data_IF_069686898238
#
_entry.id   IF_069686898238
#
_cell.length_a   1.000
_cell.length_b   1.000
_cell.length_c   1.000
_cell.angle_alpha   90.00
_cell.angle_beta   90.00
_cell.angle_gamma   90.00
#
_symmetry.space_group_name_H-M   'P 1'
#
loop_
_entity.id
_entity.type
_entity.pdbx_description
1 polymer ?
#
# COMPACT_ATOMS: atom_id res chain seq x y z
N UNK A 1 -27.22 -0.02 -9.92
CA UNK A 1 -27.36 -0.52 -10.97
C UNK A 1 -26.38 -1.56 -11.09
N UNK A 2 -26.36 -2.99 -11.30
CA UNK A 2 -25.11 -3.60 -11.70
C UNK A 2 -24.30 -3.78 -12.80
N UNK A 3 -22.99 -3.70 -12.62
CA UNK A 3 -22.21 -2.92 -13.85
C UNK A 3 -20.66 -3.98 -13.40
N UNK A 4 -20.19 -4.30 -14.87
CA UNK A 4 -18.71 -4.70 -14.61
C UNK A 4 -17.76 -3.81 -14.64
N UNK A 5 -16.54 -4.03 -14.45
CA UNK A 5 -15.06 -2.72 -14.19
C UNK A 5 -15.08 -2.76 -15.73
N UNK A 6 -15.37 -3.73 -16.71
CA UNK A 6 -15.15 -2.90 -18.04
C UNK A 6 -15.95 -2.36 -18.23
N UNK A 7 -17.26 -1.72 -17.66
CA UNK A 7 -18.01 -0.89 -18.37
C UNK A 7 -18.08 0.59 -17.91
N UNK A 8 -16.74 0.57 -16.44
CA UNK A 8 -16.91 1.93 -16.05
C UNK A 8 -15.09 2.54 -15.75
N UNK A 9 -14.66 1.51 -16.43
CA UNK A 9 -12.82 2.06 -16.62
C UNK A 9 -12.46 1.30 -18.40
N UNK A 10 -11.25 1.94 -18.78
CA UNK A 10 -10.61 1.56 -19.78
C UNK A 10 -9.11 1.17 -19.24
N UNK A 11 -8.78 0.20 -20.02
CA UNK A 11 -7.77 -0.41 -19.46
C UNK A 11 -6.28 0.63 -19.92
N UNK A 12 -4.76 1.30 -19.77
CA UNK A 12 -4.04 1.38 -20.36
C UNK A 12 -2.42 0.80 -19.77
N UNK A 13 -1.73 0.79 -20.75
CA UNK A 13 -0.13 0.16 -20.46
C UNK A 13 0.99 1.42 -20.32
N UNK A 14 2.03 1.12 -19.73
CA UNK A 14 3.14 1.77 -19.73
C UNK A 14 4.14 0.89 -20.41
N UNK A 15 4.99 1.95 -21.07
CA UNK A 15 6.25 1.23 -21.36
C UNK A 15 7.39 1.85 -20.58
N UNK A 16 7.70 2.32 -19.91
CA UNK A 16 8.51 3.36 -18.69
C UNK A 16 9.33 2.21 -18.30
N UNK A 17 10.29 1.92 -18.36
CA UNK A 17 11.12 1.60 -17.28
C UNK A 17 11.49 2.63 -15.69
N UNK A 18 12.03 1.34 -14.85
CA UNK A 18 12.26 2.15 -13.56
C UNK A 18 13.32 2.97 -13.71
N UNK A 19 14.74 2.30 -14.92
CA UNK A 19 15.75 2.87 -15.25
C UNK A 19 15.41 4.68 -16.20
N UNK A 20 14.34 4.39 -16.75
CA UNK A 20 13.93 5.75 -17.29
C UNK A 20 13.86 7.13 -16.49
N UNK A 21 13.96 6.77 -14.94
CA UNK A 21 12.96 7.44 -13.90
C UNK A 21 14.46 7.59 -13.04
N UNK A 22 15.15 6.89 -12.38
CA UNK A 22 16.05 7.27 -11.87
C UNK A 22 17.04 7.96 -12.64
N UNK A 23 17.47 9.29 -11.97
CA UNK A 23 18.41 9.82 -12.12
C UNK A 23 17.96 11.01 -12.92
N UNK A 24 16.53 11.25 -14.01
CA UNK A 24 16.13 12.38 -14.16
C UNK A 24 15.58 13.25 -13.86
N UNK A 25 15.50 14.23 -14.13
CA UNK A 25 15.24 15.52 -13.46
C UNK A 25 13.82 15.96 -14.16
N UNK A 26 12.52 16.08 -13.38
CA UNK A 26 11.59 16.59 -14.44
C UNK A 26 10.60 17.37 -13.45
N UNK A 27 9.22 17.48 -13.97
CA UNK A 27 7.86 18.18 -13.21
C UNK A 27 7.28 17.03 -13.08
N UNK A 28 6.84 16.15 -13.66
CA UNK A 28 5.20 15.34 -13.87
C UNK A 28 5.83 14.02 -12.94
N UNK A 29 5.20 13.08 -11.76
CA UNK A 29 5.36 12.24 -10.87
C UNK A 29 5.35 11.42 -11.83
N UNK A 30 6.52 10.24 -11.60
CA UNK A 30 6.02 8.51 -12.04
C UNK A 30 6.12 8.03 -10.88
N UNK A 31 5.39 6.72 -11.06
CA UNK A 31 5.29 5.82 -10.17
C UNK A 31 5.54 4.29 -9.83
N UNK A 32 5.50 3.80 -9.21
CA UNK A 32 5.76 2.22 -9.33
C UNK A 32 5.40 1.53 -8.03
N UNK A 33 5.03 -0.16 -7.78
CA UNK A 33 5.06 -0.83 -6.94
C UNK A 33 5.15 -0.41 -5.56
N UNK A 34 6.29 0.09 -5.53
CA UNK A 34 5.87 0.24 -4.10
C UNK A 34 6.18 2.34 -3.73
N UNK A 35 5.29 2.83 -4.62
CA UNK A 35 4.88 4.20 -4.57
C UNK A 35 5.62 5.19 -5.32
N UNK A 36 5.78 6.15 -5.11
CA UNK A 36 6.61 7.51 -5.71
C UNK A 36 8.07 7.14 -6.19
N UNK A 37 8.56 7.30 -7.45
CA UNK A 37 9.69 6.73 -7.67
C UNK A 37 10.69 7.58 -8.49
N UNK A 38 9.88 9.29 -8.57
CA UNK A 38 10.99 10.02 -9.30
C UNK A 38 10.12 11.25 -10.19
N UNK A 39 10.79 11.72 -10.96
CA UNK A 39 10.01 13.07 -11.78
C UNK A 39 10.74 12.61 -13.24
N UNK A 40 9.57 13.11 -14.34
CA UNK A 40 10.04 12.88 -15.98
C UNK A 40 9.35 14.35 -16.90
N UNK A 41 9.89 14.85 -17.43
CA UNK A 41 9.55 16.38 -17.90
C UNK A 41 8.00 15.78 -18.94
N UNK A 42 7.72 14.65 -19.19
CA UNK A 42 6.25 14.37 -19.67
C UNK A 42 5.20 13.33 -18.40
N UNK A 43 3.55 13.33 -19.46
CA UNK A 43 3.59 12.86 -18.32
C UNK A 43 2.41 11.33 -19.08
N UNK A 44 1.53 10.40 -18.86
CA UNK A 44 0.72 9.51 -19.47
C UNK A 44 -0.34 9.98 -19.33
N UNK A 45 -0.84 10.52 -18.31
CA UNK A 45 -2.39 10.39 -17.51
C UNK A 45 -2.65 11.85 -17.65
N UNK A 46 -3.45 12.60 -17.94
CA UNK A 46 -3.79 13.91 -17.57
C UNK A 46 -5.25 14.78 -17.04
N UNK A 47 -5.86 13.18 -16.29
CA UNK A 47 -6.84 13.25 -15.57
C UNK A 47 -6.72 12.31 -14.25
N UNK A 48 -6.55 12.42 -12.77
CA UNK A 48 -6.52 11.62 -12.16
C UNK A 48 -7.07 9.54 -12.26
N UNK A 49 -6.19 9.01 -12.37
CA UNK A 49 -6.92 7.47 -12.49
C UNK A 49 -6.32 6.32 -11.40
N UNK A 50 -7.05 5.09 -11.51
CA UNK A 50 -6.04 3.91 -10.71
C UNK A 50 -5.31 3.09 -11.01
N UNK A 51 -4.28 2.54 -10.69
CA UNK A 51 -3.20 2.21 -11.17
C UNK A 51 -3.14 1.05 -10.47
N UNK A 52 -3.33 -0.37 -10.94
CA UNK A 52 -2.75 -1.74 -10.61
C UNK A 52 -1.53 -2.16 -10.15
N UNK A 53 -0.44 -2.82 -9.61
CA UNK A 53 0.53 -3.09 -9.87
C UNK A 53 -0.07 -4.65 -10.37
N UNK A 54 0.64 -5.10 -12.07
CA UNK A 54 0.29 -6.20 -12.40
C UNK A 54 1.29 -7.55 -12.46
N UNK A 55 2.84 -6.73 -11.96
CA UNK A 55 3.77 -8.03 -12.24
C UNK A 55 5.03 -8.01 -11.08
N UNK A 56 4.97 -8.66 -10.16
CA UNK A 56 5.80 -9.09 -9.22
C UNK A 56 5.10 -9.57 -8.17
N UNK A 57 5.94 -9.16 -6.65
CA UNK A 57 5.63 -9.28 -5.63
C UNK A 57 4.66 -8.76 -4.82
N UNK A 58 4.41 -7.23 -5.64
CA UNK A 58 2.95 -6.29 -5.10
C UNK A 58 1.62 -6.80 -6.15
N UNK A 59 1.74 -7.76 -6.58
CA UNK A 59 0.30 -7.69 -7.64
C UNK A 59 -0.99 -7.52 -6.76
N UNK A 60 -1.94 -7.06 -7.69
CA UNK A 60 -3.03 -6.33 -7.18
C UNK A 60 -3.06 -5.46 -6.17
N UNK A 61 -2.10 -4.26 -5.52
CA UNK A 61 -1.86 -3.57 -5.38
C UNK A 61 -2.55 -2.50 -6.08
N UNK A 62 -3.19 -1.67 -5.35
CA UNK A 62 -4.17 -0.73 -6.26
C UNK A 62 -3.84 0.99 -5.38
N UNK A 63 -3.38 1.77 -6.06
CA UNK A 63 -3.33 3.25 -6.05
C UNK A 63 -4.44 4.30 -6.57
N UNK A 64 -4.85 5.24 -6.01
CA UNK A 64 -5.35 6.40 -6.31
C UNK A 64 -4.58 7.24 -7.15
N UNK A 65 -4.18 7.38 -8.23
CA UNK A 65 -2.80 8.92 -8.59
C UNK A 65 -3.58 10.11 -9.65
N UNK A 66 -2.54 10.73 -9.13
CA UNK A 66 -3.22 12.24 -9.09
C UNK A 66 -2.71 12.44 -11.26
N UNK A 67 -3.63 13.54 -11.54
CA UNK A 67 -3.71 14.16 -12.90
C UNK A 67 -2.30 14.26 -13.23
N UNK A 68 -1.57 14.17 -14.32
CA UNK A 68 0.03 14.47 -14.96
C UNK A 68 1.02 13.99 -14.52
N UNK A 69 0.47 11.99 -14.30
CA UNK A 69 1.51 11.57 -13.79
C UNK A 69 1.36 10.14 -14.75
N UNK A 70 2.76 9.17 -14.19
CA UNK A 70 2.37 7.96 -14.87
C UNK A 70 3.01 6.76 -14.19
N UNK A 71 2.98 5.66 -14.58
CA UNK A 71 3.63 4.85 -13.62
C UNK A 71 4.51 3.54 -14.65
N UNK A 72 5.28 2.90 -14.25
CA UNK A 72 6.21 1.60 -14.94
C UNK A 72 5.25 0.87 -15.50
N UNK A 73 6.11 0.22 -16.07
CA UNK A 73 5.57 -0.99 -17.06
C UNK A 73 5.21 -2.02 -15.91
N UNK A 74 5.55 -2.24 -15.22
CA UNK A 74 4.80 -3.21 -13.99
C UNK A 74 3.68 -3.16 -13.41
N UNK A 75 2.71 -1.61 -13.77
CA UNK A 75 1.39 -1.41 -13.48
C UNK A 75 0.57 -1.59 -14.75
N UNK A 76 -0.62 -1.35 -14.28
CA UNK A 76 -1.57 -0.76 -15.43
C UNK A 76 -2.55 0.43 -15.10
N UNK A 77 -2.70 1.26 -15.51
CA UNK A 77 -3.82 2.00 -15.83
C UNK A 77 -5.53 1.41 -15.85
N UNK A 78 -5.74 2.14 -14.52
CA UNK A 78 -7.85 1.58 -15.38
C UNK A 78 -7.97 3.53 -15.19
N UNK A 79 -8.56 3.69 -16.35
CA UNK A 79 -8.95 5.27 -16.64
C UNK A 79 -10.46 5.18 -16.60
N UNK A 80 -11.21 6.07 -15.47
CA UNK A 80 -12.10 6.10 -15.12
C UNK A 80 -12.67 6.50 -16.48
N UNK A 81 -14.18 6.23 -16.63
CA UNK A 81 -15.19 6.83 -17.30
C UNK A 81 -15.94 7.52 -16.82
N UNK A 82 -16.69 8.58 -17.85
CA UNK A 82 -17.31 9.69 -17.21
C UNK A 82 -18.96 9.10 -16.19
N UNK A 83 -18.88 7.82 -16.03
CA UNK A 83 -20.40 7.34 -15.09
C UNK A 83 -19.31 7.03 -13.46
N UNK A 84 -18.17 7.37 -13.44
CA UNK A 84 -17.36 6.62 -12.04
C UNK A 84 -16.48 7.80 -11.39
N UNK A 85 -16.10 8.01 -10.59
CA UNK A 85 -15.79 8.77 -10.03
C UNK A 85 -13.85 7.70 -9.76
N UNK A 86 -12.68 8.75 -9.91
CA UNK A 86 -11.80 8.38 -9.55
C UNK A 86 -11.28 7.38 -8.11
N UNK A 87 -12.10 7.71 -7.08
CA UNK A 87 -11.66 7.73 -6.12
C UNK A 87 -12.55 6.61 -5.29
N UNK A 88 -13.78 6.53 -6.19
CA UNK A 88 -14.94 5.51 -5.96
C UNK A 88 -14.06 3.76 -6.40
N UNK A 89 -14.07 4.14 -7.73
CA UNK A 89 -13.34 2.99 -8.36
C UNK A 89 -11.91 3.11 -7.71
N UNK A 90 -11.20 3.42 -7.08
CA UNK A 90 -10.50 3.05 -6.53
C UNK A 90 -10.57 1.83 -5.36
N UNK A 91 -11.32 2.62 -4.49
CA UNK A 91 -11.93 1.99 -3.38
C UNK A 91 -13.06 0.27 -3.87
N UNK A 92 -13.58 0.50 -5.03
CA UNK A 92 -14.62 -0.84 -5.47
C UNK A 92 -13.27 -1.57 -6.22
N UNK A 93 -11.84 -1.48 -6.73
CA UNK A 93 -10.92 -1.89 -6.95
C UNK A 93 -10.20 -2.79 -6.09
N UNK A 94 -9.90 -2.16 -5.35
CA UNK A 94 -9.32 -2.63 -3.75
C UNK A 94 -10.04 -3.69 -2.99
N UNK A 95 -11.55 -3.51 -2.87
CA UNK A 95 -12.03 -4.25 -2.22
C UNK A 95 -12.18 -5.56 -2.74
N UNK A 96 -12.03 -5.80 -4.47
CA UNK A 96 -11.75 -7.34 -5.25
C UNK A 96 -10.71 -7.79 -4.80
N UNK A 97 -9.71 -7.25 -4.23
CA UNK A 97 -8.99 -8.68 -3.96
C UNK A 97 -8.19 -9.03 -5.29
N UNK A 98 -7.85 -7.83 -5.91
CA UNK A 98 -7.58 -8.85 -7.48
C UNK A 98 -5.88 -9.53 -7.11
N UNK A 99 -5.53 -9.80 -6.33
CA UNK A 99 -3.98 -10.74 -6.32
C UNK A 99 -4.65 -12.07 -6.65
N UNK A 100 -5.80 -12.41 -6.19
CA UNK A 100 -6.75 -13.63 -6.35
C UNK A 100 -6.48 -14.67 -8.13
N UNK A 101 -6.00 -13.23 -8.70
CA UNK A 101 -6.18 -13.44 -10.47
C UNK A 101 -4.36 -13.81 -10.34
N UNK A 102 -3.94 -13.90 -9.88
CA UNK A 102 -2.69 -14.23 -9.99
C UNK A 102 -2.40 -15.80 -11.31
N UNK A 103 -1.17 -15.56 -12.22
CA UNK A 103 -0.71 -16.78 -12.57
C UNK A 103 0.53 -16.40 -12.53
N UNK A 104 1.43 -17.32 -13.37
CA UNK A 104 2.59 -17.31 -13.50
C UNK A 104 3.32 -17.79 -12.29
N UNK A 105 4.62 -19.28 -12.39
CA UNK A 105 5.02 -20.16 -11.86
C UNK A 105 6.05 -19.12 -11.28
N UNK A 106 7.12 -18.18 -11.39
CA UNK A 106 7.98 -17.72 -11.43
C UNK A 106 7.90 -16.05 -11.27
N UNK A 107 7.24 -15.75 -11.91
CA UNK A 107 6.52 -13.98 -11.40
C UNK A 107 5.01 -14.06 -11.69
N UNK A 108 4.93 -14.02 -10.39
CA UNK A 108 3.26 -13.39 -10.67
C UNK A 108 2.87 -12.17 -11.40
N UNK A 109 1.61 -12.43 -12.52
CA UNK A 109 1.12 -11.46 -13.08
C UNK A 109 -0.42 -11.58 -12.82
N UNK A 110 -1.45 -10.33 -13.46
CA UNK A 110 -2.31 -10.43 -13.16
C UNK A 110 -2.80 -9.72 -14.47
N UNK A 111 -3.86 -10.10 -15.40
CA UNK A 111 -4.39 -9.38 -16.60
C UNK A 111 -5.72 -8.94 -16.43
N UNK A 112 -6.24 -7.76 -17.04
CA UNK A 112 -7.41 -7.42 -17.21
C UNK A 112 -8.33 -7.77 -17.49
N UNK A 113 -7.80 -8.92 -18.69
CA UNK A 113 -8.74 -10.15 -18.57
C UNK A 113 -9.47 -10.88 -18.12
N UNK A 114 -8.62 -10.92 -16.95
CA UNK A 114 -9.18 -11.65 -16.01
C UNK A 114 -10.36 -11.72 -14.82
N UNK A 115 -10.33 -10.35 -14.55
CA UNK A 115 -10.92 -9.41 -13.55
C UNK A 115 -11.89 -8.38 -14.10
N UNK A 116 -11.86 -8.07 -15.57
CA UNK A 116 -12.81 -7.48 -16.13
C UNK A 116 -14.10 -7.69 -16.02
N UNK A 117 -14.67 -8.47 -15.90
CA UNK A 117 -15.94 -8.70 -15.54
C UNK A 117 -16.30 -8.71 -14.18
N UNK A 118 -16.03 -8.76 -13.12
CA UNK A 118 -16.16 -8.16 -12.02
C UNK A 118 -16.97 -7.46 -12.02
N UNK A 119 -17.89 -7.78 -10.64
CA UNK A 119 -19.53 -6.99 -10.93
C UNK A 119 -19.39 -6.03 -9.71
N UNK A 120 -20.09 -4.86 -9.60
CA UNK A 120 -20.36 -4.26 -8.42
C UNK A 120 -21.36 -3.11 -8.68
N UNK A 121 -22.06 -3.23 -6.94
CA UNK A 121 -22.89 -1.87 -7.93
C UNK A 121 -23.02 -0.59 -7.59
N UNK A 122 -22.70 0.36 -9.04
CA UNK A 122 -22.58 1.40 -8.83
C UNK A 122 -23.82 2.30 -8.88
N UNK A 123 -23.68 3.03 -8.14
CA UNK A 123 -24.49 4.14 -7.40
C UNK A 123 -24.29 5.43 -7.98
N UNK A 124 -25.50 6.60 -7.99
CA UNK A 124 -25.31 8.14 -8.91
C UNK A 124 -23.95 8.66 -7.77
N UNK A 125 -23.55 9.58 -9.12
CA UNK A 125 -22.48 10.86 -8.21
C UNK A 125 -22.51 11.00 -6.85
N UNK A 126 -23.53 11.42 -6.28
CA UNK A 126 -23.91 12.12 -4.81
C UNK A 126 -23.62 10.73 -3.76
N UNK A 127 -24.15 9.17 -4.13
CA UNK A 127 -23.67 8.60 -3.74
C UNK A 127 -22.54 7.92 -3.61
N UNK A 128 -21.78 8.19 -4.29
CA UNK A 128 -20.37 7.76 -4.93
C UNK A 128 -19.40 8.86 -3.78
N UNK A 129 -19.63 10.47 -3.96
CA UNK A 129 -18.84 11.29 -3.05
C UNK A 129 -19.39 11.03 -1.20
N UNK A 130 -20.45 10.72 -0.71
CA UNK A 130 -20.83 10.17 0.57
C UNK A 130 -19.79 8.85 0.77
N UNK A 131 -19.80 7.78 -0.08
CA UNK A 131 -19.08 6.50 0.13
C UNK A 131 -17.39 7.05 0.46
N UNK A 132 -16.93 8.07 -0.53
CA UNK A 132 -15.37 7.79 -0.79
C UNK A 132 -15.58 8.74 0.62
N UNK A 133 -16.36 9.52 1.14
CA UNK A 133 -15.93 10.36 1.89
C UNK A 133 -15.59 9.46 3.22
N UNK A 134 -16.68 8.95 3.40
CA UNK A 134 -16.98 7.99 5.04
C UNK A 134 -15.53 6.96 4.59
N UNK A 135 -15.07 6.69 3.67
CA UNK A 135 -14.12 5.70 3.54
C UNK A 135 -12.74 6.42 3.81
N UNK A 136 -12.70 7.66 3.49
CA UNK A 136 -11.23 8.49 4.05
C UNK A 136 -11.43 8.60 5.39
N UNK A 137 -12.62 9.00 5.67
CA UNK A 137 -12.45 9.37 7.19
C UNK A 137 -11.70 8.31 7.57
N UNK A 138 -12.41 6.71 7.30
CA UNK A 138 -12.32 6.13 8.47
C UNK A 138 -10.40 5.41 7.97
N UNK A 139 -10.15 5.57 6.72
CA UNK A 139 -8.78 5.56 6.27
C UNK A 139 -7.95 6.40 7.63
N UNK A 140 -8.05 7.66 7.55
CA UNK A 140 -7.60 8.61 8.30
C UNK A 140 -7.50 8.49 10.08
N UNK A 141 -8.20 7.77 10.64
CA UNK A 141 -8.44 7.56 11.99
C UNK A 141 -7.97 5.89 11.73
N UNK A 142 -7.89 5.40 10.92
CA UNK A 142 -6.84 3.90 11.16
C UNK A 142 -5.42 4.05 11.10
N UNK A 143 -5.03 5.49 10.15
CA UNK A 143 -3.33 5.99 10.04
C UNK A 143 -3.50 6.50 11.47
N UNK A 144 -4.20 7.50 12.00
CA UNK A 144 -3.79 8.15 13.46
C UNK A 144 -3.96 6.99 14.85
N UNK A 145 -4.58 5.95 14.94
CA UNK A 145 -4.07 4.98 15.58
C UNK A 145 -3.45 4.22 15.37
N UNK A 146 -2.56 4.16 14.07
CA UNK A 146 -1.47 3.34 14.29
C UNK A 146 -0.30 3.94 13.59
N UNK A 147 -0.31 5.29 14.23
CA UNK A 147 0.86 6.56 14.66
C UNK A 147 0.83 6.57 16.09
N UNK A 148 -0.49 6.40 16.78
CA UNK A 148 -0.23 6.37 18.08
C UNK A 148 -0.04 5.25 19.05
N UNK A 149 -0.17 4.20 18.44
CA UNK A 149 0.19 2.64 18.88
C UNK A 149 2.11 3.06 19.06
N UNK A 150 2.63 3.26 17.59
CA UNK A 150 3.99 3.64 17.90
C UNK A 150 4.94 4.34 18.88
N UNK A 151 3.83 5.66 18.55
CA UNK A 151 3.91 6.89 19.90
C UNK A 151 4.18 5.88 21.53
N UNK A 152 3.26 5.39 21.63
CA UNK A 152 3.47 4.35 23.03
C UNK A 152 4.54 3.85 23.15
N UNK A 153 4.91 2.75 22.01
CA UNK A 153 5.93 1.90 22.38
C UNK A 153 7.55 2.76 22.32
N UNK A 154 7.31 3.91 21.64
CA UNK A 154 8.45 4.77 21.65
C UNK A 154 8.23 5.76 23.10
N UNK A 155 7.11 5.87 24.01
CA UNK A 155 7.02 5.98 25.00
C UNK A 155 7.46 5.18 26.40
N UNK A 156 7.30 3.58 25.96
CA UNK A 156 7.16 2.43 26.97
C UNK A 156 8.55 2.57 26.51
N UNK A 157 9.61 2.45 25.24
CA UNK A 157 11.04 2.83 25.60
C UNK A 157 12.18 3.64 26.30
N UNK A 158 11.43 4.96 26.16
CA UNK A 158 11.44 6.35 27.05
C UNK A 158 11.55 6.42 28.25
N UNK A 159 10.32 5.35 28.84
CA UNK A 159 10.24 5.64 30.23
C UNK A 159 10.95 4.18 30.65
N UNK A 160 11.10 3.32 29.80
CA UNK A 160 12.12 2.18 30.56
C UNK A 160 13.90 2.90 30.57
N UNK A 161 14.09 3.62 29.99
CA UNK A 161 15.67 4.41 30.02
C UNK A 161 15.72 4.55 31.06
N UNK A 162 14.51 6.08 30.96
CA UNK A 162 14.63 7.02 32.02
C UNK A 162 14.26 6.41 33.87
N UNK A 163 13.83 5.17 33.65
CA UNK A 163 13.93 4.19 35.18
C UNK A 163 15.11 3.45 35.35
N UNK A 164 15.95 3.20 34.52
CA UNK A 164 16.74 1.72 34.29
C UNK A 164 17.82 2.53 34.05
N UNK A 165 17.95 3.45 33.47
CA UNK A 165 18.97 3.89 32.44
C UNK A 165 19.18 3.22 31.31
N UNK A 166 20.62 3.94 30.31
CA UNK A 166 21.07 2.90 29.22
C UNK A 166 21.40 1.62 29.47
N UNK A 167 21.36 0.38 28.80
CA UNK A 167 22.48 -1.43 28.89
C UNK A 167 23.65 -1.20 28.74
N UNK A 168 24.37 0.28 28.64
CA UNK A 168 25.85 0.33 28.15
C UNK A 168 26.43 0.87 29.85
N UNK A 169 25.46 1.71 30.12
CA UNK A 169 26.19 2.40 31.07
C UNK A 169 25.90 2.29 33.06
N UNK A 170 24.94 0.96 32.68
CA UNK A 170 24.66 1.37 34.18
C UNK A 170 24.41 2.82 35.28
N UNK A 171 23.99 3.45 34.82
CA UNK A 171 24.45 5.30 35.30
C UNK A 171 23.55 5.27 37.17
N UNK A 172 22.67 4.87 36.75
CA UNK A 172 21.97 4.20 37.76
C UNK A 172 22.44 3.43 39.23
N UNK A 173 23.58 2.18 38.98
CA UNK A 173 24.21 1.70 39.90
C UNK A 173 23.80 0.36 40.36
N UNK A 174 22.35 -0.11 39.52
CA UNK A 174 22.18 -1.49 39.53
C UNK A 174 23.01 -2.40 40.12
N UNK A 175 22.97 -3.64 40.68
CA UNK A 175 23.47 -4.45 40.81
C UNK A 175 23.22 -5.51 40.04
N UNK A 176 24.47 -6.09 39.29
CA UNK A 176 24.88 -6.70 37.83
C UNK A 176 24.79 -8.51 38.79
N UNK A 177 23.87 -8.58 38.50
CA UNK A 177 24.09 -10.73 38.48
C UNK A 177 23.80 -11.51 36.93
N UNK A 178 24.46 -12.51 37.46
CA UNK A 178 24.19 -13.41 35.99
C UNK A 178 23.02 -14.11 36.28
N UNK A 179 22.64 -14.42 34.98
CA UNK A 179 21.01 -14.78 34.52
C UNK A 179 20.36 -15.94 34.98
N UNK A 180 21.28 -16.75 35.54
CA UNK A 180 21.35 -18.43 36.08
C UNK A 180 20.51 -17.85 37.64
N UNK A 181 21.44 -16.94 38.43
CA UNK A 181 21.02 -16.66 39.39
C UNK A 181 19.76 -15.86 39.81
N UNK A 182 19.08 -15.42 38.27
CA UNK A 182 17.78 -15.02 38.62
C UNK A 182 16.70 -15.17 37.76
N UNK A 183 16.81 -16.87 37.04
CA UNK A 183 15.73 -17.57 36.42
C UNK A 183 16.00 -18.50 37.12
N UNK A 184 14.71 -19.01 37.22
CA UNK A 184 14.28 -20.50 37.74
C UNK A 184 14.93 -22.18 36.70
N UNK A 185 14.75 -21.25 35.42
CA UNK A 185 14.81 -21.93 34.37
C UNK A 185 15.18 -21.06 32.98
N UNK A 186 16.08 -21.64 32.21
CA UNK A 186 16.73 -20.82 31.35
C UNK A 186 16.36 -21.93 30.17
N UNK A 187 15.85 -21.77 28.98
CA UNK A 187 15.89 -22.84 27.86
C UNK A 187 15.60 -21.88 26.23
N UNK A 188 16.80 -22.29 25.78
CA UNK A 188 16.30 -22.05 23.78
C UNK A 188 14.84 -22.07 23.40
N UNK A 189 14.10 -21.20 22.93
CA UNK A 189 12.81 -20.91 22.09
C UNK A 189 12.72 -22.53 20.99
N UNK A 190 11.92 -22.89 20.66
CA UNK A 190 11.45 -23.57 19.94
C UNK A 190 11.79 -22.76 18.57
N UNK A 191 12.82 -23.75 17.52
CA UNK A 191 13.06 -23.08 16.20
C UNK A 191 12.41 -23.24 15.01
N UNK A 192 10.73 -23.53 15.37
CA UNK A 192 9.60 -23.52 14.89
C UNK A 192 8.72 -22.32 14.92
N UNK A 193 8.61 -21.76 13.54
CA UNK A 193 7.86 -20.61 13.77
C UNK A 193 5.98 -20.51 14.14
N UNK A 194 5.54 -19.72 14.98
CA UNK A 194 4.54 -19.77 15.58
C UNK A 194 3.38 -20.03 14.22
N UNK A 195 2.86 -21.51 14.28
CA UNK A 195 1.71 -21.15 13.71
C UNK A 195 0.32 -20.51 14.58
N UNK A 196 -0.37 -20.09 14.03
CA UNK A 196 -1.11 -18.72 14.39
C UNK A 196 -2.50 -18.99 13.17
#
# INVERSE_FOLDING_TARGET
MRVKIEDVCDKATSNLKQSDVMNKKGLFPVFGAAGYLGKIDTFHQSKPYVAIVKDGAGIGRTMLLPAKSSVIGTMQYLLPKDNILPAYLYYVIKARHLEKYFSGATIPHIYFKDYKNEQFDLVNFEKQKQIVHKLKVIEKIMTNLNDELKLFDELIKARFVEMFGTLSDNENGFDVVIIDDVCSLIKDGTHQTPQY
#
